data_IF_511442894991
#
_entry.id   IF_511442894991
#
_cell.length_a   1.000
_cell.length_b   1.000
_cell.length_c   1.000
_cell.angle_alpha   90.00
_cell.angle_beta   90.00
_cell.angle_gamma   90.00
#
_symmetry.space_group_name_H-M   'P 1'
#
loop_
_entity.id
_entity.type
_entity.pdbx_description
1 polymer ?
#
# COMPACT_ATOMS: atom_id res chain seq x y z
N UNK A 1 -16.00 -8.84 -70.40
CA UNK A 1 -14.95 -8.34 -69.05
C UNK A 1 -14.79 -8.91 -68.28
N UNK A 2 -13.91 -9.58 -67.96
CA UNK A 2 -13.22 -10.34 -66.95
C UNK A 2 -11.86 -9.98 -66.74
N UNK A 3 -11.26 -9.32 -65.16
CA UNK A 3 -10.04 -8.97 -64.82
C UNK A 3 -10.39 -9.15 -63.16
N UNK A 4 -8.56 -10.13 -62.68
CA UNK A 4 -7.79 -9.86 -63.25
C UNK A 4 -6.85 -11.04 -62.09
N UNK A 5 -6.06 -11.54 -62.63
CA UNK A 5 -5.18 -12.29 -62.34
C UNK A 5 -3.20 -11.64 -62.42
N UNK A 6 -3.51 -11.84 -60.83
CA UNK A 6 -1.81 -11.26 -60.64
C UNK A 6 -1.60 -12.30 -59.14
N UNK A 7 -1.04 -12.90 -59.35
CA UNK A 7 0.34 -13.96 -58.55
C UNK A 7 1.28 -12.89 -57.74
N UNK A 8 1.85 -12.98 -57.07
CA UNK A 8 2.91 -13.10 -55.92
C UNK A 8 2.85 -13.22 -54.65
N UNK A 9 3.53 -14.54 -53.89
CA UNK A 9 4.99 -14.61 -54.06
C UNK A 9 5.85 -14.62 -52.90
N UNK A 10 6.36 -15.69 -52.12
CA UNK A 10 6.37 -15.94 -50.66
C UNK A 10 7.47 -15.42 -50.46
N UNK A 11 8.19 -14.73 -49.37
CA UNK A 11 9.43 -14.89 -48.75
C UNK A 11 9.45 -14.82 -47.16
N UNK A 12 9.49 -16.02 -46.86
CA UNK A 12 10.20 -16.25 -45.08
C UNK A 12 11.34 -14.83 -45.08
N UNK A 13 11.11 -14.89 -43.50
CA UNK A 13 12.33 -14.28 -43.18
C UNK A 13 12.49 -14.64 -41.77
N UNK A 14 13.58 -14.89 -40.95
CA UNK A 14 14.06 -15.91 -40.25
C UNK A 14 14.79 -15.28 -39.12
N UNK A 15 13.78 -16.10 -37.59
CA UNK A 15 14.66 -15.36 -36.82
C UNK A 15 15.84 -15.42 -36.27
N UNK A 16 16.47 -14.83 -35.53
CA UNK A 16 17.77 -15.22 -35.17
C UNK A 16 18.03 -14.78 -33.41
N UNK A 17 18.12 -15.70 -33.12
CA UNK A 17 18.69 -15.50 -31.35
C UNK A 17 19.90 -15.12 -31.32
N UNK A 18 19.99 -14.53 -30.26
CA UNK A 18 21.01 -13.72 -29.94
C UNK A 18 21.67 -14.72 -28.36
N UNK A 19 22.16 -15.92 -28.16
CA UNK A 19 23.33 -16.34 -26.53
C UNK A 19 24.21 -15.35 -26.85
N UNK A 20 24.46 -14.93 -25.44
CA UNK A 20 25.78 -14.64 -25.34
C UNK A 20 26.68 -15.95 -24.39
N UNK A 21 27.54 -16.52 -24.87
CA UNK A 21 28.63 -17.37 -24.43
C UNK A 21 29.58 -16.66 -23.40
N UNK A 22 29.84 -17.21 -22.27
CA UNK A 22 30.86 -16.83 -21.22
C UNK A 22 32.28 -17.22 -21.80
N UNK A 23 33.41 -16.51 -21.79
CA UNK A 23 34.59 -17.06 -21.63
C UNK A 23 35.27 -16.96 -20.86
N UNK A 24 36.29 -18.30 -20.56
CA UNK A 24 36.93 -18.43 -19.60
C UNK A 24 38.31 -18.33 -20.17
N UNK A 25 39.29 -18.20 -19.46
CA UNK A 25 40.98 -17.92 -19.75
C UNK A 25 41.50 -17.76 -18.49
N UNK A 26 42.63 -18.71 -18.22
CA UNK A 26 43.32 -19.28 -17.46
C UNK A 26 44.74 -19.27 -17.60
N UNK A 27 45.80 -18.73 -16.65
CA UNK A 27 46.85 -18.75 -16.81
C UNK A 27 47.78 -18.14 -16.00
N UNK A 28 48.15 -17.76 -15.02
CA UNK A 28 49.24 -17.62 -14.24
C UNK A 28 50.71 -16.75 -14.66
N UNK A 29 51.37 -16.00 -13.67
CA UNK A 29 52.08 -16.37 -12.81
C UNK A 29 52.71 -15.39 -11.88
N UNK A 30 52.24 -15.74 -10.11
CA UNK A 30 54.14 -15.14 -9.08
C UNK A 30 53.67 -13.96 -8.93
N UNK A 31 53.55 -13.87 -7.84
CA UNK A 31 54.40 -12.62 -7.28
C UNK A 31 54.19 -12.85 -5.13
N UNK A 32 54.81 -13.58 -4.17
CA UNK A 32 54.53 -13.89 -2.56
C UNK A 32 54.93 -12.40 -1.95
N UNK A 33 53.75 -12.68 -1.05
CA UNK A 33 54.15 -12.14 0.81
C UNK A 33 53.27 -11.45 1.47
N UNK A 34 52.77 -12.13 2.32
CA UNK A 34 52.59 -11.03 3.62
C UNK A 34 51.00 -11.16 3.95
N UNK A 35 51.07 -12.78 4.97
CA UNK A 35 49.82 -13.32 5.97
C UNK A 35 50.15 -12.90 7.20
N UNK A 36 49.32 -11.62 7.16
CA UNK A 36 48.91 -11.41 8.78
C UNK A 36 47.51 -12.13 9.63
N UNK A 37 47.54 -13.11 9.87
CA UNK A 37 46.76 -14.08 11.01
C UNK A 37 46.10 -13.14 11.94
N UNK A 38 44.74 -12.45 12.26
CA UNK A 38 44.32 -12.08 13.23
C UNK A 38 43.06 -13.16 13.57
N UNK A 39 43.39 -14.11 14.39
CA UNK A 39 41.64 -15.15 14.64
C UNK A 39 41.17 -14.26 15.83
N UNK A 40 39.93 -13.92 15.60
CA UNK A 40 39.11 -13.53 16.67
C UNK A 40 37.73 -14.23 16.96
N UNK A 41 37.31 -14.71 17.87
CA UNK A 41 36.75 -15.97 18.33
C UNK A 41 35.21 -15.44 17.75
N UNK A 42 34.00 -16.77 17.33
CA UNK A 42 32.33 -16.65 17.61
C UNK A 42 32.49 -16.98 18.79
N UNK A 43 31.93 -15.64 19.53
CA UNK A 43 30.38 -15.20 20.19
C UNK A 43 29.05 -15.32 20.01
N UNK A 44 28.74 -16.40 20.31
CA UNK A 44 27.05 -16.51 19.58
C UNK A 44 26.86 -15.72 20.86
N UNK A 45 25.99 -14.70 20.87
CA UNK A 45 24.85 -13.92 21.52
C UNK A 45 23.22 -14.41 21.48
N UNK A 46 23.00 -15.44 22.09
CA UNK A 46 21.38 -15.67 22.41
C UNK A 46 20.55 -14.42 22.90
N UNK A 47 19.97 -13.90 21.93
CA UNK A 47 18.81 -12.90 22.53
C UNK A 47 18.25 -13.59 23.59
N UNK A 48 18.35 -13.87 24.84
CA UNK A 48 16.97 -13.92 26.22
C UNK A 48 16.34 -13.06 26.15
N UNK A 49 15.14 -13.19 25.66
CA UNK A 49 13.92 -12.51 26.65
C UNK A 49 13.01 -13.49 26.78
N UNK A 50 12.58 -14.61 27.42
CA UNK A 50 11.57 -15.53 27.42
C UNK A 50 11.39 -14.66 29.13
N UNK A 51 10.25 -14.71 29.59
CA UNK A 51 9.05 -14.48 30.40
C UNK A 51 8.55 -15.12 30.07
N UNK A 52 7.95 -15.60 31.42
CA UNK A 52 7.01 -16.85 31.54
C UNK A 52 5.60 -16.29 31.59
N UNK A 53 4.69 -17.59 31.28
CA UNK A 53 3.68 -17.43 31.40
C UNK A 53 2.93 -17.57 33.13
N UNK A 54 2.17 -16.85 33.41
CA UNK A 54 1.69 -16.84 34.44
C UNK A 54 -0.21 -16.92 34.28
N UNK A 55 -0.83 -18.24 34.59
CA UNK A 55 -2.22 -17.74 34.39
C UNK A 55 -2.88 -17.44 35.40
N UNK A 56 -3.35 -16.14 35.10
CA UNK A 56 -4.33 -15.55 36.11
C UNK A 56 -5.98 -15.16 35.56
N UNK A 57 -7.01 -15.54 35.97
CA UNK A 57 -8.45 -16.30 35.64
C UNK A 57 -9.16 -14.77 36.26
N UNK A 58 -9.90 -13.93 35.36
CA UNK A 58 -10.90 -12.79 35.62
C UNK A 58 -10.84 -11.79 35.19
N UNK A 59 -11.85 -11.51 33.92
CA UNK A 59 -12.93 -10.84 33.90
C UNK A 59 -12.78 -8.87 34.44
N UNK A 60 -11.69 -8.49 33.29
CA UNK A 60 -12.61 -6.83 33.50
C UNK A 60 -11.48 -6.38 32.23
N UNK A 61 -12.39 -6.02 30.74
CA UNK A 61 -12.24 -5.00 29.96
C UNK A 61 -13.15 -4.50 29.33
N UNK A 62 -12.94 -3.20 30.84
CA UNK A 62 -13.78 -1.73 30.71
C UNK A 62 -12.67 -1.15 30.21
N UNK A 63 -13.33 0.02 29.68
CA UNK A 63 -12.30 1.59 29.20
C UNK A 63 -10.94 1.98 28.60
N UNK A 64 -11.45 1.63 27.54
CA UNK A 64 -10.42 3.05 27.14
C UNK A 64 -11.40 3.58 25.23
N UNK A 65 -12.28 3.37 26.36
CA UNK A 65 -13.13 4.19 24.51
C UNK A 65 -14.07 5.65 25.06
N UNK A 66 -13.71 5.97 26.54
CA UNK A 66 -14.51 6.99 26.88
C UNK A 66 -14.07 8.60 26.65
N UNK A 67 -13.05 8.37 25.87
CA UNK A 67 -12.67 10.07 25.70
C UNK A 67 -13.07 10.48 24.56
N UNK A 68 -14.26 10.67 24.08
CA UNK A 68 -14.58 11.66 22.95
C UNK A 68 -16.52 11.28 23.08
N UNK A 69 -16.50 9.87 22.98
CA UNK A 69 -18.19 9.47 22.86
C UNK A 69 -19.00 9.83 23.77
N UNK A 70 -18.07 10.04 24.88
CA UNK A 70 -19.14 10.90 26.21
C UNK A 70 -19.19 12.24 25.93
N UNK A 71 -18.72 13.04 25.21
CA UNK A 71 -18.63 14.07 25.03
C UNK A 71 -19.53 14.85 24.30
N UNK A 72 -19.59 14.25 22.96
CA UNK A 72 -20.82 14.33 21.79
C UNK A 72 -21.64 13.68 21.52
N UNK A 73 -22.62 13.41 22.42
CA UNK A 73 -23.44 12.23 23.56
C UNK A 73 -23.92 11.32 22.70
N UNK A 74 -22.49 10.41 22.87
CA UNK A 74 -22.61 8.92 22.32
C UNK A 74 -23.01 8.53 20.95
N UNK A 75 -23.44 9.23 20.36
CA UNK A 75 -23.96 8.58 19.33
C UNK A 75 -23.04 8.34 18.14
N UNK A 76 -23.00 7.15 17.82
CA UNK A 76 -22.38 6.47 16.19
C UNK A 76 -22.75 7.69 15.51
N UNK A 77 -21.76 8.19 14.39
CA UNK A 77 -22.41 8.92 13.26
C UNK A 77 -22.96 7.93 12.27
N UNK A 78 -23.01 6.63 12.91
CA UNK A 78 -23.66 5.76 11.81
C UNK A 78 -24.43 4.81 12.85
N UNK A 79 -25.89 5.00 13.52
CA UNK A 79 -26.76 4.07 14.37
C UNK A 79 -27.20 3.10 13.47
N UNK A 80 -27.07 1.71 13.27
CA UNK A 80 -27.40 0.70 12.80
C UNK A 80 -28.34 0.37 13.56
N UNK A 81 -30.23 0.59 13.15
CA UNK A 81 -30.93 0.09 14.06
C UNK A 81 -31.06 -1.62 14.00
N UNK A 82 -30.70 -1.65 15.19
CA UNK A 82 -31.12 -3.41 15.69
C UNK A 82 -31.98 -4.14 15.16
N UNK A 83 -31.88 -4.81 14.37
CA UNK A 83 -32.79 -6.00 13.76
C UNK A 83 -33.71 -6.21 14.40
N UNK A 84 -33.92 -5.61 15.21
CA UNK A 84 -35.36 -6.00 16.46
C UNK A 84 -36.96 -5.36 15.52
N UNK A 85 -36.43 -3.88 15.37
CA UNK A 85 -37.68 -3.06 14.78
C UNK A 85 -37.62 -3.08 13.50
N UNK A 86 -37.85 -4.36 12.83
CA UNK A 86 -38.19 -4.51 11.75
C UNK A 86 -39.33 -6.27 11.22
N UNK A 87 -39.96 -5.98 11.96
CA UNK A 87 -40.86 -7.18 12.21
C UNK A 87 -42.36 -6.79 10.83
N UNK A 88 -42.07 -5.87 10.32
CA UNK A 88 -42.91 -5.54 9.08
C UNK A 88 -42.33 -4.74 7.92
N UNK A 89 -41.95 -5.60 7.26
CA UNK A 89 -41.09 -5.19 6.04
C UNK A 89 -40.27 -6.61 5.44
N UNK A 90 -41.64 -7.06 4.62
CA UNK A 90 -41.32 -8.15 3.83
C UNK A 90 -40.35 -7.87 2.76
N UNK A 91 -39.64 -7.28 2.82
CA UNK A 91 -38.28 -7.41 1.80
C UNK A 91 -37.91 -9.56 1.63
N UNK A 92 -38.43 -10.19 1.33
CA UNK A 92 -37.79 -11.45 0.65
C UNK A 92 -36.69 -11.04 -0.01
N UNK A 93 -35.78 -10.91 0.63
CA UNK A 93 -34.39 -11.42 -0.23
C UNK A 93 -34.30 -12.22 -1.26
N UNK A 94 -34.57 -11.68 -2.76
CA UNK A 94 -34.01 -12.29 -4.27
C UNK A 94 -32.99 -12.70 -3.77
N UNK A 95 -32.46 -13.39 -3.97
CA UNK A 95 -31.26 -14.65 -4.18
C UNK A 95 -30.29 -13.84 -4.47
N UNK A 96 -29.38 -13.17 -3.69
CA UNK A 96 -28.08 -12.39 -3.70
C UNK A 96 -27.69 -11.03 -3.11
N UNK A 97 -28.61 -10.75 -2.54
CA UNK A 97 -28.34 -8.97 -2.10
C UNK A 97 -26.96 -9.57 -0.63
N UNK A 98 -25.91 -8.83 -1.17
CA UNK A 98 -24.71 -9.40 -0.18
C UNK A 98 -24.44 -8.37 1.14
N UNK A 99 -24.33 -8.64 2.14
CA UNK A 99 -24.98 -7.40 2.96
C UNK A 99 -22.46 -7.33 3.35
N UNK A 100 -22.14 -6.16 2.12
CA UNK A 100 -20.83 -5.90 2.91
C UNK A 100 -20.10 -5.61 3.32
N UNK A 101 -20.80 -4.85 4.63
CA UNK A 101 -20.78 -4.30 6.24
C UNK A 101 -20.09 -6.14 6.83
N UNK A 102 -20.72 -7.31 6.45
CA UNK A 102 -20.25 -8.36 7.25
C UNK A 102 -19.71 -9.44 6.30
N UNK A 103 -19.90 -9.72 5.24
CA UNK A 103 -19.73 -10.58 4.25
C UNK A 103 -18.34 -10.72 3.63
N UNK A 104 -17.85 -12.15 4.12
CA UNK A 104 -16.58 -12.26 3.46
C UNK A 104 -16.93 -12.63 1.59
N UNK A 105 -18.07 -12.82 1.26
CA UNK A 105 -17.89 -13.48 -0.17
C UNK A 105 -16.98 -13.23 -1.26
N UNK A 106 -16.27 -13.78 -1.86
CA UNK A 106 -15.32 -13.68 -3.28
C UNK A 106 -14.03 -13.62 -2.68
N UNK A 107 -13.52 -13.62 -1.47
CA UNK A 107 -12.43 -13.28 -1.06
C UNK A 107 -11.62 -14.53 -1.26
N UNK A 108 -10.41 -14.74 -2.07
CA UNK A 108 -10.01 -16.30 -2.19
C UNK A 108 -10.45 -16.68 -2.99
N UNK A 109 -11.56 -16.69 -3.58
CA UNK A 109 -12.15 -17.76 -4.14
C UNK A 109 -11.58 -17.69 -6.00
N UNK A 110 -11.26 -16.76 -6.66
CA UNK A 110 -10.45 -16.96 -7.97
C UNK A 110 -9.81 -16.17 -7.95
N UNK A 111 -8.83 -16.25 -8.79
CA UNK A 111 -7.90 -15.38 -9.08
C UNK A 111 -9.13 -13.96 -10.58
N UNK A 112 -7.96 -13.19 -10.90
CA UNK A 112 -9.14 -11.90 -11.55
C UNK A 112 -8.60 -12.51 -13.08
N UNK A 113 -8.92 -12.03 -13.83
CA UNK A 113 -8.35 -12.33 -15.36
C UNK A 113 -7.08 -11.91 -15.61
N UNK A 114 -6.49 -13.01 -16.29
CA UNK A 114 -4.99 -12.17 -16.75
C UNK A 114 -4.48 -10.59 -17.38
N UNK A 115 -5.33 -10.14 -17.91
CA UNK A 115 -5.41 -8.77 -18.37
C UNK A 115 -5.48 -7.52 -16.78
N UNK A 116 -6.20 -7.96 -16.23
CA UNK A 116 -6.46 -7.42 -14.83
C UNK A 116 -5.12 -7.49 -13.99
N UNK A 117 -4.68 -8.26 -13.96
CA UNK A 117 -3.61 -9.17 -13.23
C UNK A 117 -2.24 -8.51 -13.53
N UNK A 118 -2.09 -8.32 -14.76
CA UNK A 118 -0.78 -7.55 -15.72
C UNK A 118 -1.07 -6.10 -15.42
N UNK A 119 -2.07 -5.49 -15.33
CA UNK A 119 -2.54 -3.91 -15.06
C UNK A 119 -1.45 -4.04 -13.40
N UNK A 120 -1.84 -4.51 -12.51
CA UNK A 120 -1.94 -4.46 -10.97
C UNK A 120 -0.78 -4.50 -10.55
N UNK A 121 -0.05 -5.80 -11.48
CA UNK A 121 1.79 -6.15 -11.24
C UNK A 121 2.80 -4.81 -11.82
N UNK A 122 1.68 -4.54 -12.66
CA UNK A 122 3.09 -3.32 -13.34
C UNK A 122 3.96 -2.23 -12.67
N UNK A 123 4.98 -2.56 -13.08
CA UNK A 123 5.92 -1.37 -12.24
C UNK A 123 5.65 0.22 -12.21
N UNK A 124 5.83 0.29 -11.14
CA UNK A 124 5.50 2.48 -11.11
C UNK A 124 6.49 3.16 -12.02
N UNK A 125 6.37 3.92 -12.79
CA UNK A 125 6.83 4.94 -13.37
C UNK A 125 7.32 5.70 -11.93
N UNK A 126 8.75 5.72 -11.51
CA UNK A 126 9.30 6.48 -10.98
C UNK A 126 9.02 8.07 -10.96
N UNK A 127 8.63 8.59 -11.73
CA UNK A 127 8.07 10.22 -11.44
C UNK A 127 6.85 9.74 -11.21
N UNK A 128 5.96 9.25 -10.25
CA UNK A 128 4.98 9.06 -9.88
C UNK A 128 5.45 8.67 -8.09
N UNK A 129 6.36 8.00 -8.22
CA UNK A 129 6.86 7.79 -6.60
C UNK A 129 7.52 8.95 -6.07
N UNK A 130 7.44 9.74 -4.93
CA UNK A 130 7.45 10.98 -3.88
C UNK A 130 8.16 10.10 -2.99
N UNK A 131 8.64 11.43 -2.64
CA UNK A 131 9.76 11.29 -1.12
C UNK A 131 9.06 11.88 -0.26
N UNK A 132 9.22 11.48 1.42
CA UNK A 132 8.70 12.27 2.50
C UNK A 132 9.80 13.05 2.92
N UNK A 133 9.89 14.12 3.72
CA UNK A 133 11.51 14.61 4.02
C UNK A 133 11.84 13.99 5.56
N UNK A 134 11.57 12.97 5.78
CA UNK A 134 11.79 11.56 6.63
C UNK A 134 12.88 10.63 5.64
N UNK A 135 12.22 10.58 4.47
CA UNK A 135 13.04 9.40 3.83
C UNK A 135 12.35 8.29 3.21
N UNK A 136 11.21 8.69 3.50
CA UNK A 136 9.80 7.68 3.50
C UNK A 136 9.49 7.85 1.72
N UNK A 137 9.39 6.77 1.44
CA UNK A 137 8.92 6.99 -0.38
C UNK A 137 7.58 6.34 -0.29
N UNK A 138 6.78 7.23 -1.22
CA UNK A 138 4.98 6.41 -0.96
C UNK A 138 4.76 7.24 -2.39
N UNK A 139 3.38 6.00 -2.96
CA UNK A 139 2.73 6.87 -4.49
C UNK A 139 1.59 7.53 -3.29
N UNK A 140 1.43 8.98 -4.39
CA UNK A 140 0.06 9.46 -3.85
C UNK A 140 -1.15 8.75 -4.33
N UNK A 141 -2.38 8.66 -3.09
CA UNK A 141 -3.53 7.99 -3.30
C UNK A 141 -4.12 8.40 -4.67
N UNK A 142 -3.78 9.38 -5.39
CA UNK A 142 -4.54 9.15 -7.07
C UNK A 142 -4.08 8.30 -7.96
N UNK A 143 -2.75 7.89 -7.67
CA UNK A 143 -2.65 6.99 -8.43
C UNK A 143 -3.02 5.29 -8.34
N UNK A 144 -3.23 5.13 -6.83
CA UNK A 144 -3.77 3.72 -6.88
C UNK A 144 -5.22 3.74 -7.43
N UNK A 145 -6.01 5.04 -7.30
CA UNK A 145 -7.11 4.74 -7.87
C UNK A 145 -7.37 5.16 -9.47
N UNK A 146 -5.95 5.62 -10.03
CA UNK A 146 -5.72 5.18 -11.69
C UNK A 146 -5.67 4.17 -11.94
N UNK A 147 -4.71 3.20 -10.65
CA UNK A 147 -4.73 2.00 -11.45
C UNK A 147 -5.96 1.07 -11.40
N UNK A 148 -6.40 1.28 -10.38
CA UNK A 148 -8.16 0.47 -10.14
C UNK A 148 -8.42 0.85 -11.18
N UNK A 149 -8.93 2.37 -11.77
CA UNK A 149 -9.79 2.15 -12.81
C UNK A 149 -9.13 1.59 -14.14
N UNK A 150 -7.99 1.59 -14.69
CA UNK A 150 -7.34 0.97 -15.02
C UNK A 150 -7.09 -0.73 -15.64
N UNK A 151 -7.18 -0.85 -14.10
CA UNK A 151 -7.22 -2.75 -14.14
C UNK A 151 -9.07 -2.98 -14.02
N UNK A 152 -9.51 -2.37 -13.41
CA UNK A 152 -11.13 -2.66 -13.07
C UNK A 152 -12.34 -2.10 -13.69
N UNK A 153 -12.13 -1.13 -14.86
CA UNK A 153 -12.57 -0.22 -14.92
C UNK A 153 -13.49 1.27 -13.83
N UNK A 154 -14.18 2.22 -14.35
CA UNK A 154 -14.71 3.33 -13.35
C UNK A 154 -15.98 2.26 -13.01
N UNK A 155 -16.04 2.15 -12.23
CA UNK A 155 -17.37 1.56 -11.11
C UNK A 155 -17.62 -0.14 -11.34
N UNK A 156 -16.01 -0.32 -11.36
CA UNK A 156 -15.66 -1.88 -11.22
C UNK A 156 -15.39 -2.57 -9.57
N UNK A 157 -14.91 -1.16 -8.77
CA UNK A 157 -13.99 -0.96 -7.66
C UNK A 157 -15.09 -0.46 -6.73
N UNK A 158 -14.86 -0.80 -5.12
CA UNK A 158 -15.47 0.28 -4.51
C UNK A 158 -14.78 0.20 -2.89
N UNK A 159 -14.82 1.12 -2.43
CA UNK A 159 -14.60 0.55 -0.08
C UNK A 159 -16.35 0.55 0.08
N UNK A 160 -16.09 -0.37 0.78
CA UNK A 160 -17.10 -0.79 1.78
C UNK A 160 -16.37 -0.08 3.18
N UNK A 161 -17.31 0.47 4.27
CA UNK A 161 -17.25 0.49 5.56
C UNK A 161 -17.31 -1.30 5.99
N UNK A 162 -16.64 -1.17 7.28
CA UNK A 162 -16.89 -2.54 7.81
C UNK A 162 -16.82 -2.51 9.03
N UNK A 163 -16.40 -1.29 9.68
CA UNK A 163 -16.81 -0.81 11.41
C UNK A 163 -17.55 0.31 10.96
N UNK A 164 -18.09 1.06 12.63
CA UNK A 164 -18.44 2.09 12.40
C UNK A 164 -17.37 3.24 12.88
N UNK A 165 -17.29 4.39 12.43
CA UNK A 165 -16.14 5.24 12.03
C UNK A 165 -15.75 5.61 13.55
N UNK A 166 -14.35 5.66 14.31
CA UNK A 166 -14.43 5.89 15.92
C UNK A 166 -13.47 7.08 15.42
N UNK A 167 -13.87 8.30 16.10
CA UNK A 167 -13.17 9.13 16.38
C UNK A 167 -12.79 9.83 17.69
N UNK A 168 -11.70 10.02 17.71
CA UNK A 168 -10.95 10.15 18.59
C UNK A 168 -10.57 11.57 18.93
N UNK A 169 -9.49 12.11 20.20
CA UNK A 169 -9.39 13.38 20.18
C UNK A 169 -8.40 14.04 18.83
N UNK A 170 -7.59 13.17 18.04
CA UNK A 170 -6.56 13.57 17.39
C UNK A 170 -6.83 12.48 15.87
N UNK A 171 -7.52 11.91 15.94
CA UNK A 171 -7.40 10.81 15.14
C UNK A 171 -9.15 10.54 14.26
N UNK A 172 -9.70 10.08 13.49
CA UNK A 172 -9.97 9.36 12.66
C UNK A 172 -9.63 7.95 12.33
N UNK A 173 -10.52 6.93 12.85
CA UNK A 173 -10.47 5.55 12.31
C UNK A 173 -11.41 4.76 11.79
N UNK A 174 -11.27 4.03 10.62
CA UNK A 174 -12.42 3.18 10.40
C UNK A 174 -12.18 1.89 9.43
N UNK A 175 -12.65 0.63 9.54
CA UNK A 175 -12.01 -0.13 8.65
C UNK A 175 -13.10 -0.06 7.50
N UNK A 176 -12.36 -0.25 6.64
CA UNK A 176 -12.79 -0.38 5.19
C UNK A 176 -12.45 -2.08 4.35
N UNK A 177 -13.39 -2.54 3.58
CA UNK A 177 -13.39 -3.35 2.49
C UNK A 177 -13.21 -3.16 1.03
N UNK A 178 -11.96 -3.65 0.32
CA UNK A 178 -12.07 -3.21 -0.67
C UNK A 178 -12.54 -4.29 -2.04
N UNK A 179 -13.96 -4.20 -2.57
CA UNK A 179 -14.64 -4.73 -3.91
C UNK A 179 -14.18 -4.74 -5.16
N UNK A 180 -13.47 -5.45 -5.85
CA UNK A 180 -13.71 -5.75 -6.68
C UNK A 180 -14.43 -6.56 -7.66
N UNK A 181 -14.69 -6.13 -8.97
CA UNK A 181 -15.87 -7.18 -9.87
C UNK A 181 -16.72 -8.13 -8.58
N UNK A 182 -17.08 -7.83 -8.20
CA UNK A 182 -17.54 -8.23 -7.13
C UNK A 182 -17.40 -9.18 -5.79
N UNK A 183 -16.45 -9.24 -5.71
CA UNK A 183 -15.56 -9.84 -4.46
C UNK A 183 -14.59 -9.59 -3.81
N UNK A 184 -15.16 -9.62 -2.51
CA UNK A 184 -14.17 -8.94 -1.83
C UNK A 184 -12.55 -9.26 -1.48
N UNK A 185 -12.05 -8.35 -1.59
CA UNK A 185 -10.48 -8.03 -1.69
C UNK A 185 -9.14 -8.53 -0.40
N UNK A 186 -9.65 -7.66 -0.04
CA UNK A 186 -8.68 -7.16 1.20
C UNK A 186 -9.75 -6.07 2.68
N UNK A 187 -9.40 -6.16 3.50
CA UNK A 187 -9.85 -5.85 4.92
C UNK A 187 -8.66 -4.50 4.82
N UNK A 188 -8.84 -3.55 5.25
CA UNK A 188 -8.16 -2.62 5.95
C UNK A 188 -8.29 -1.76 6.92
N UNK A 189 -7.97 -1.15 7.71
CA UNK A 189 -7.93 -0.17 8.90
C UNK A 189 -7.24 1.03 7.84
N UNK A 190 -8.01 1.89 7.87
CA UNK A 190 -7.47 3.51 7.70
C UNK A 190 -7.51 4.25 8.66
N UNK A 191 -6.90 5.17 8.99
CA UNK A 191 -6.53 6.40 10.08
C UNK A 191 -6.12 7.90 9.48
N UNK A 192 -6.15 8.75 10.24
CA UNK A 192 -6.29 10.05 9.70
C UNK A 192 -6.44 11.11 11.10
N UNK A 193 -5.26 12.02 10.89
CA UNK A 193 -4.75 12.12 11.92
C UNK A 193 -5.65 13.99 11.75
N UNK A 194 -5.98 14.44 12.95
CA UNK A 194 -6.99 15.84 13.07
C UNK A 194 -6.23 16.71 14.18
N UNK A 195 -6.27 17.78 13.50
CA UNK A 195 -5.92 18.77 14.83
C UNK A 195 -7.20 19.95 15.48
N UNK A 196 -8.40 19.89 14.82
CA UNK A 196 -9.51 20.67 15.30
C UNK A 196 -10.63 19.66 14.83
N UNK A 197 -11.36 19.84 15.80
CA UNK A 197 -12.56 19.64 15.25
C UNK A 197 -13.77 19.75 14.01
N UNK A 198 -13.39 20.85 13.26
CA UNK A 198 -13.85 21.37 12.39
C UNK A 198 -12.82 20.72 11.24
N UNK A 199 -11.97 19.73 11.32
CA UNK A 199 -11.60 19.05 10.19
C UNK A 199 -12.05 17.36 10.36
N UNK A 200 -12.38 17.14 11.03
CA UNK A 200 -13.28 15.75 11.29
C UNK A 200 -14.00 15.46 9.67
N UNK A 201 -14.66 15.91 8.93
CA UNK A 201 -14.73 15.68 7.56
C UNK A 201 -13.56 15.19 6.47
N UNK A 202 -12.75 16.21 6.33
CA UNK A 202 -11.30 15.83 5.87
C UNK A 202 -11.02 14.97 6.24
N UNK A 203 -10.87 14.50 7.62
CA UNK A 203 -10.21 13.42 8.40
C UNK A 203 -10.51 12.19 8.23
N UNK A 204 -12.47 11.92 8.06
CA UNK A 204 -12.79 11.30 7.68
C UNK A 204 -12.85 10.22 6.08
N UNK A 205 -12.39 11.41 4.96
CA UNK A 205 -11.88 11.39 3.45
C UNK A 205 -10.83 10.94 3.73
N UNK A 206 -9.46 11.45 4.66
CA UNK A 206 -7.87 10.55 4.64
C UNK A 206 -8.18 9.35 5.43
N UNK A 207 -9.17 9.15 6.11
CA UNK A 207 -9.02 7.83 6.43
C UNK A 207 -9.52 6.97 5.75
N UNK A 208 -10.28 7.31 4.87
CA UNK A 208 -10.66 5.97 3.26
C UNK A 208 -9.73 5.55 2.52
N UNK A 209 -8.99 7.22 2.05
CA UNK A 209 -8.00 7.11 0.88
C UNK A 209 -6.69 6.05 1.61
N UNK A 210 -6.50 6.17 3.27
CA UNK A 210 -5.77 5.43 3.52
C UNK A 210 -5.87 3.83 3.91
N UNK A 211 -6.90 3.59 3.95
CA UNK A 211 -7.51 2.30 3.83
C UNK A 211 -7.40 1.64 2.68
N UNK A 212 -7.85 2.51 1.36
CA UNK A 212 -7.76 2.35 0.24
C UNK A 212 -6.42 1.61 -0.37
N UNK A 213 -5.54 2.78 -0.18
CA UNK A 213 -3.66 2.13 -0.43
C UNK A 213 -3.06 0.97 0.34
N UNK A 214 -3.77 0.82 1.58
CA UNK A 214 -3.52 -0.64 2.55
C UNK A 214 -4.14 -1.69 1.54
N UNK A 215 -5.62 -1.91 1.21
CA UNK A 215 -5.92 -2.86 0.52
C UNK A 215 -5.46 -3.17 -0.76
N UNK A 216 -4.99 -1.79 -1.16
CA UNK A 216 -4.25 -2.23 -3.02
C UNK A 216 -2.93 -3.01 -2.40
N UNK A 217 -2.01 -2.63 -1.45
CA UNK A 217 -1.04 -3.78 -1.19
C UNK A 217 -1.23 -5.42 -1.67
N UNK A 218 -2.32 -5.20 -1.20
CA UNK A 218 -2.79 -7.12 -1.40
C UNK A 218 -3.55 -7.45 -2.97
N UNK A 219 -3.59 -6.79 -3.56
CA UNK A 219 -3.31 -6.79 -4.90
C UNK A 219 -1.97 -6.62 -5.85
N UNK A 220 -0.91 -6.23 -4.97
CA UNK A 220 0.08 -5.94 -5.43
C UNK A 220 0.69 -4.76 -5.94
N UNK A 221 -0.21 -3.77 -6.17
CA UNK A 221 0.00 -2.37 -6.48
C UNK A 221 1.30 -1.94 -5.89
N UNK A 222 2.51 -1.13 -6.20
CA UNK A 222 3.03 -0.73 -5.70
C UNK A 222 3.92 -1.75 -4.78
N UNK A 223 3.82 -2.93 -4.74
CA UNK A 223 4.62 -4.14 -3.82
C UNK A 223 5.98 -3.71 -3.80
N UNK A 224 6.72 -2.91 -4.80
CA UNK A 224 8.59 -2.34 -4.90
C UNK A 224 8.66 -1.28 -3.42
N UNK A 225 7.70 -0.61 -3.41
CA UNK A 225 7.84 0.90 -2.30
C UNK A 225 8.18 0.17 -1.09
N UNK A 226 8.04 -1.44 -1.06
CA UNK A 226 8.19 -1.85 0.27
C UNK A 226 9.41 -2.95 0.44
N UNK A 227 9.99 -3.29 -0.93
CA UNK A 227 10.84 -3.86 -0.98
C UNK A 227 12.20 -2.77 -0.69
N UNK A 228 13.02 -3.26 0.11
CA UNK A 228 14.18 -2.60 0.87
C UNK A 228 15.43 -2.23 -0.50
N UNK A 229 15.47 -3.17 -1.53
CA UNK A 229 16.57 -3.08 -1.96
C UNK A 229 16.11 -1.78 -3.36
N UNK A 230 14.62 -1.81 -3.54
CA UNK A 230 14.41 -0.62 -4.56
C UNK A 230 14.32 0.19 -3.43
N UNK A 231 13.51 0.79 -2.81
CA UNK A 231 14.03 1.66 -1.50
C UNK A 231 15.33 2.20 -2.09
N UNK A 232 16.42 1.28 -2.00
CA UNK A 232 17.99 2.09 -1.65
C UNK A 232 18.26 2.40 -2.86
N UNK A 233 17.51 1.84 -4.10
CA UNK A 233 18.12 1.94 -5.10
C UNK A 233 17.45 3.58 -5.90
N UNK A 234 16.42 3.55 -5.12
CA UNK A 234 15.48 4.88 -5.71
C UNK A 234 15.66 5.75 -5.11
N UNK A 235 16.11 5.73 -4.23
CA UNK A 235 17.18 7.09 -3.38
C UNK A 235 17.81 7.65 -3.70
N UNK A 236 19.43 6.69 -4.61
CA UNK A 236 20.29 6.74 -5.10
C UNK A 236 20.18 7.42 -6.07
N UNK A 237 19.35 7.36 -6.84
CA UNK A 237 19.32 7.17 -8.89
C UNK A 237 18.06 8.16 -8.72
N UNK A 238 17.37 9.29 -7.99
CA UNK A 238 15.97 9.65 -7.88
C UNK A 238 16.00 10.75 -6.71
N UNK A 239 16.50 10.04 -5.86
CA UNK A 239 16.85 11.36 -4.37
C UNK A 239 18.00 12.09 -4.06
N UNK A 240 18.14 12.97 -3.38
CA UNK A 240 18.92 13.75 -2.66
C UNK A 240 19.06 14.59 -1.13
N UNK A 241 19.90 13.97 -0.30
CA UNK A 241 20.06 14.84 0.52
C UNK A 241 20.17 16.20 0.64
N UNK A 242 19.71 17.22 1.17
CA UNK A 242 19.56 18.54 1.24
C UNK A 242 19.65 19.24 3.37
N UNK A 243 21.06 20.13 3.58
CA UNK A 243 21.00 20.95 4.21
C UNK A 243 19.67 22.22 4.35
N UNK A 244 19.35 21.86 5.17
CA UNK A 244 17.92 23.08 5.18
C UNK A 244 17.48 23.79 6.25
N UNK A 245 17.44 25.39 5.80
CA UNK A 245 16.89 25.98 7.10
C UNK A 245 15.37 26.65 7.25
N UNK A 246 14.92 26.76 8.70
CA UNK A 246 13.69 27.01 8.78
C UNK A 246 13.60 28.58 8.52
N UNK A 247 12.86 29.24 7.81
CA UNK A 247 12.55 30.37 7.48
C UNK A 247 12.72 31.53 8.50
N UNK A 248 11.31 31.27 9.63
CA UNK A 248 11.35 31.83 10.81
C UNK A 248 12.36 31.35 12.22
N UNK A 249 12.20 29.84 12.55
CA UNK A 249 12.90 29.68 13.36
C UNK A 249 14.66 29.12 13.29
N UNK A 250 15.44 29.97 11.96
CA UNK A 250 16.64 29.68 11.52
C UNK A 250 17.26 28.17 11.82
N UNK A 251 16.62 27.13 12.39
CA UNK A 251 17.18 25.46 13.07
C UNK A 251 17.14 25.27 11.48
N UNK A 252 18.32 24.17 11.63
CA UNK A 252 19.32 23.30 9.97
C UNK A 252 18.50 22.09 10.54
N UNK A 253 17.94 21.59 9.41
CA UNK A 253 17.45 20.37 9.39
C UNK A 253 18.40 19.27 8.24
N UNK A 254 18.69 18.15 7.92
CA UNK A 254 18.68 17.61 6.70
C UNK A 254 17.34 16.60 6.46
N UNK A 255 16.97 17.31 5.26
CA UNK A 255 15.95 16.19 4.49
C UNK A 255 16.40 15.61 3.03
N UNK A 256 15.44 14.34 3.09
CA UNK A 256 14.99 13.78 1.87
C UNK A 256 14.08 14.72 0.69
N UNK A 257 14.56 14.93 -0.30
CA UNK A 257 14.09 15.48 -1.33
C UNK A 257 14.32 14.69 -2.85
N UNK A 258 13.30 14.76 -3.68
CA UNK A 258 14.03 14.34 -5.18
C UNK A 258 14.87 15.25 -5.78
N UNK A 259 15.69 14.43 -6.88
CA UNK A 259 16.33 15.49 -7.22
C UNK A 259 15.92 16.57 -8.61
N UNK A 260 14.27 16.10 -9.19
CA UNK A 260 14.00 17.17 -9.85
C UNK A 260 13.05 18.47 -8.99
N UNK A 261 13.18 18.43 -8.01
CA UNK A 261 12.24 18.74 -6.65
C UNK A 261 13.35 20.44 -6.37
N UNK A 262 12.39 21.51 -5.80
CA UNK A 262 13.13 22.72 -4.66
C UNK A 262 12.15 22.46 -3.91
N UNK A 263 13.25 23.19 -2.34
CA UNK A 263 12.93 23.25 -1.33
C UNK A 263 11.84 24.15 -1.42
N UNK A 264 10.78 23.74 -0.76
CA UNK A 264 9.51 24.48 -0.26
C UNK A 264 9.60 25.44 1.19
N UNK A 265 8.64 26.62 1.26
CA UNK A 265 8.71 26.88 2.40
C UNK A 265 7.76 25.60 3.56
N UNK A 266 8.40 25.85 4.88
CA UNK A 266 8.80 26.96 5.39
C UNK A 266 10.33 26.55 5.21
N UNK A 267 10.98 25.84 4.58
CA UNK A 267 12.61 25.63 3.96
C UNK A 267 12.96 26.75 2.98
N UNK A 268 14.23 26.73 3.53
CA UNK A 268 15.48 27.61 1.98
C UNK A 268 16.43 26.95 2.53
#
# INVERSE_FOLDING_TARGET
>A
MKSLFRIRGYASYATQFYQKRTVVSSGSNTAAAGVVKKSFNSTEAKPAFATKSEASNGNNMKEYSSGINSKLGGTPLETRGTPEDSLNNSYKSARGDIDWYTSWYGLGMKPFEPKVQKELIEPLDYKDIEIKPDGLIYLPEIKYRRILNRAFGAGGWGLVPRSQTIVTSKLVTREYGLICHGQLISVARGEQDYFNEAGIPTATEGCKSNALMRCCKDLGVGSELWDPVFIKKFKVDHCTEKFVEHVTTKRKKKIWLRKDRQVEYPYK
#
